data_IF_101471675010
#
_entry.id   IF_101471675010
#
_cell.length_a   1.000
_cell.length_b   1.000
_cell.length_c   1.000
_cell.angle_alpha   90.00
_cell.angle_beta   90.00
_cell.angle_gamma   90.00
#
_symmetry.space_group_name_H-M   'P 1'
#
loop_
_entity.id
_entity.type
_entity.pdbx_description
1 polymer ?
#
# COMPACT_ATOMS: atom_id res chain seq x y z
N UNK A 1 -5.44 8.49 2.67
CA UNK A 1 -3.96 8.32 3.49
C UNK A 1 -2.77 8.98 2.92
N UNK A 2 -2.53 9.53 1.61
CA UNK A 2 -1.75 10.37 1.10
C UNK A 2 -1.94 11.73 0.18
N UNK A 3 -1.23 12.06 -0.13
CA UNK A 3 -1.24 13.39 -1.29
C UNK A 3 -0.75 12.45 -2.75
N UNK A 4 -1.07 12.49 -3.56
CA UNK A 4 -0.36 12.05 -5.18
C UNK A 4 -1.67 11.86 -6.22
N UNK A 5 -1.63 10.79 -7.03
CA UNK A 5 -2.53 10.57 -8.34
C UNK A 5 -2.90 9.19 -8.00
N UNK A 6 -3.99 8.80 -8.49
CA UNK A 6 -5.03 7.44 -7.78
C UNK A 6 -4.63 6.89 -9.34
N UNK A 7 -3.34 6.05 -9.72
CA UNK A 7 -2.89 5.25 -10.79
C UNK A 7 -4.01 4.61 -11.29
N UNK A 8 -4.21 3.73 -10.19
CA UNK A 8 -5.09 2.35 -10.11
C UNK A 8 -5.91 2.36 -9.37
N UNK A 9 -7.38 1.63 -9.27
CA UNK A 9 -8.36 1.20 -8.37
C UNK A 9 -8.86 0.19 -8.59
N UNK A 10 -9.97 -0.39 -7.54
CA UNK A 10 -10.91 -1.43 -7.93
C UNK A 10 -10.28 -2.54 -7.56
N UNK A 11 -11.48 -3.71 -7.86
CA UNK A 11 -11.19 -4.77 -7.39
C UNK A 11 -10.27 -5.50 -7.71
N UNK A 12 -10.03 -6.36 -6.59
CA UNK A 12 -8.96 -7.74 -6.84
C UNK A 12 -9.42 -8.95 -7.41
N UNK A 13 -9.01 -9.54 -8.83
CA UNK A 13 -9.88 -10.72 -9.47
C UNK A 13 -8.95 -11.69 -9.28
N UNK A 14 -9.78 -12.58 -8.58
CA UNK A 14 -8.74 -13.93 -8.21
C UNK A 14 -7.37 -13.86 -7.61
N UNK A 15 -6.59 -12.45 -6.95
CA UNK A 15 -6.13 -12.18 -6.17
C UNK A 15 -4.93 -11.45 -7.31
N UNK A 16 -5.46 -10.81 -8.26
CA UNK A 16 -4.42 -10.12 -8.75
C UNK A 16 -5.17 -8.80 -9.27
N UNK A 17 -4.03 -7.53 -9.09
CA UNK A 17 -4.23 -6.36 -9.23
C UNK A 17 -3.53 -5.83 -10.03
N UNK A 18 -4.78 -5.10 -10.78
CA UNK A 18 -4.19 -4.23 -12.23
C UNK A 18 -3.30 -3.25 -12.03
N UNK A 19 -1.86 -3.22 -12.29
CA UNK A 19 -1.16 -2.25 -12.69
C UNK A 19 -1.00 -0.81 -13.82
N UNK A 20 -1.00 -1.16 -14.63
CA UNK A 20 -1.17 0.00 -16.27
C UNK A 20 -1.94 -1.32 -17.12
N UNK A 21 -2.25 -0.38 -18.21
CA UNK A 21 -2.53 -1.40 -19.58
C UNK A 21 -2.23 -2.25 -19.72
N UNK A 22 -3.34 -3.33 -19.56
CA UNK A 22 -2.85 -4.61 -19.44
C UNK A 22 -2.16 -5.26 -18.82
N UNK A 23 -1.46 -4.79 -17.55
CA UNK A 23 -0.34 -5.62 -16.75
C UNK A 23 -0.85 -5.59 -15.08
N UNK A 24 -0.57 -6.79 -14.64
CA UNK A 24 -0.97 -7.60 -13.65
C UNK A 24 0.96 -7.57 -12.80
N UNK A 25 0.09 -7.90 -11.38
CA UNK A 25 0.49 -8.09 -10.47
C UNK A 25 -0.06 -9.17 -9.38
N UNK A 26 0.13 -10.29 -8.92
CA UNK A 26 -0.28 -11.02 -7.28
C UNK A 26 -0.23 -10.39 -6.44
N UNK A 27 -1.32 -10.00 -5.35
CA UNK A 27 -1.22 -9.98 -4.00
C UNK A 27 -0.29 -10.85 -3.55
N UNK A 28 -0.07 -12.04 -3.61
CA UNK A 28 1.15 -13.05 -3.21
C UNK A 28 2.16 -12.48 -3.13
N UNK A 29 2.99 -11.64 -4.76
CA UNK A 29 4.05 -10.72 -4.94
C UNK A 29 4.23 -9.64 -4.03
N UNK A 30 3.22 -9.24 -4.18
CA UNK A 30 2.91 -7.75 -3.68
C UNK A 30 3.57 -8.00 -2.25
N UNK A 31 2.59 -8.83 -1.34
CA UNK A 31 2.79 -8.55 0.35
C UNK A 31 3.66 -9.49 0.45
N UNK A 32 4.56 -10.19 -0.32
CA UNK A 32 5.53 -10.96 -0.30
C UNK A 32 5.02 -12.38 1.44
N UNK A 33 3.80 -12.91 1.02
CA UNK A 33 2.75 -13.69 1.52
C UNK A 33 2.95 -14.92 1.20
N UNK A 34 2.40 -16.15 1.79
CA UNK A 34 1.93 -17.05 1.72
C UNK A 34 0.89 -16.88 0.49
N UNK A 35 0.32 -18.67 0.44
CA UNK A 35 -0.91 -18.46 -0.22
C UNK A 35 -2.18 -18.75 0.38
N UNK A 36 -2.31 -18.99 1.73
CA UNK A 36 -2.98 -18.83 2.43
C UNK A 36 -3.77 -17.48 2.87
N UNK A 37 -2.42 -16.98 3.32
CA UNK A 37 -2.80 -15.31 3.70
C UNK A 37 -2.58 -14.64 1.62
N UNK A 38 -2.54 -14.82 1.22
CA UNK A 38 -2.86 -13.87 -0.12
C UNK A 38 -4.00 -14.49 -0.84
N UNK A 39 -4.93 -15.63 -0.24
CA UNK A 39 -6.18 -16.13 -0.75
C UNK A 39 -7.26 -14.60 -0.15
N UNK A 40 -7.25 -14.81 1.56
CA UNK A 40 -7.94 -14.02 2.08
C UNK A 40 -8.40 -12.68 1.25
N UNK A 41 -7.13 -11.83 0.23
CA UNK A 41 -7.62 -10.44 -0.18
C UNK A 41 -7.77 -10.88 -1.76
N UNK A 42 -8.57 -12.32 -2.33
CA UNK A 42 -8.75 -12.70 -3.47
C UNK A 42 -9.90 -11.89 -4.41
N UNK A 43 -10.73 -11.32 -3.72
CA UNK A 43 -12.15 -10.80 -4.20
C UNK A 43 -11.95 -9.53 -3.44
N UNK A 44 -10.90 -9.12 -2.55
CA UNK A 44 -11.23 -7.60 -2.05
C UNK A 44 -10.93 -6.48 -3.04
N UNK A 45 -10.39 -5.47 -2.52
CA UNK A 45 -9.90 -4.24 -3.11
C UNK A 45 -9.04 -3.89 -2.98
N UNK A 46 -8.77 -2.70 -4.20
CA UNK A 46 -6.67 -2.20 -3.97
C UNK A 46 -7.22 -0.71 -4.43
N UNK A 47 -6.09 0.17 -4.16
CA UNK A 47 -5.76 1.52 -4.74
C UNK A 47 -4.51 1.67 -4.91
N UNK A 48 -3.62 2.31 -5.84
CA UNK A 48 -2.52 2.79 -5.94
C UNK A 48 -2.60 4.00 -5.66
N UNK A 49 -1.57 4.57 -5.29
CA UNK A 49 -1.51 6.61 -5.17
C UNK A 49 -0.10 6.36 -5.33
N UNK A 50 0.42 7.29 -6.51
CA UNK A 50 1.77 8.22 -6.65
C UNK A 50 1.69 8.91 -6.43
N UNK A 51 2.89 9.07 -5.03
CA UNK A 51 3.50 10.52 -4.56
C UNK A 51 4.53 11.14 -5.74
N UNK A 52 4.49 11.95 -6.42
CA UNK A 52 5.37 12.92 -7.15
C UNK A 52 6.47 13.27 -6.10
N UNK A 53 7.67 13.63 -6.47
CA UNK A 53 8.41 13.90 -5.38
C UNK A 53 8.12 15.44 -4.86
N UNK A 54 7.07 16.24 -5.70
CA UNK A 54 6.71 17.39 -4.80
C UNK A 54 5.31 17.18 -4.28
N UNK A 55 4.88 16.31 -3.52
CA UNK A 55 3.55 15.93 -2.99
C UNK A 55 4.47 15.63 -1.89
N UNK A 56 3.39 15.54 -1.03
CA UNK A 56 3.53 15.49 0.76
C UNK A 56 3.81 13.94 0.93
N UNK A 57 5.19 13.34 1.48
CA UNK A 57 5.58 12.28 1.85
C UNK A 57 5.21 11.46 3.34
N UNK A 58 3.98 11.91 4.31
CA UNK A 58 3.87 11.42 5.01
C UNK A 58 2.73 10.36 4.85
N UNK A 59 2.63 9.23 5.70
CA UNK A 59 1.27 8.37 4.60
C UNK A 59 0.58 8.51 6.33
N UNK A 60 -0.84 8.40 5.40
CA UNK A 60 -1.93 8.36 7.01
C UNK A 60 -3.01 7.15 6.99
N UNK A 61 -3.63 6.58 8.52
CA UNK A 61 -4.34 5.57 8.23
C UNK A 61 -5.29 6.24 7.56
N UNK A 62 -6.13 5.67 6.97
CA UNK A 62 -7.09 6.14 6.58
C UNK A 62 -8.47 5.49 7.22
N UNK A 63 -8.39 4.55 7.83
CA UNK A 63 -9.65 4.16 9.01
C UNK A 63 -8.39 4.02 10.24
N UNK A 64 -9.34 3.43 11.25
CA UNK A 64 -8.75 3.12 12.56
C UNK A 64 -8.23 1.54 12.47
N UNK A 65 -7.17 1.21 12.96
CA UNK A 65 -6.90 0.11 12.78
C UNK A 65 -5.36 -0.57 13.44
N UNK A 66 -5.08 -1.80 14.38
CA UNK A 66 -4.43 -2.63 14.99
C UNK A 66 -2.87 -3.10 13.94
N UNK A 67 -1.91 -2.82 14.32
CA UNK A 67 -0.62 -3.23 13.67
C UNK A 67 -0.96 -4.62 14.18
N UNK A 68 -0.96 -5.66 12.69
CA UNK A 68 -1.04 -7.21 12.95
C UNK A 68 0.24 -7.57 12.97
N UNK A 69 1.01 -7.07 11.46
CA UNK A 69 2.49 -7.60 10.79
C UNK A 69 3.19 -6.26 9.85
N UNK A 70 4.46 -6.11 10.25
CA UNK A 70 5.12 -5.46 9.21
C UNK A 70 6.30 -6.45 8.36
N UNK A 71 6.52 -6.36 7.24
CA UNK A 71 7.28 -7.51 6.67
C UNK A 71 8.22 -6.39 5.62
N UNK A 72 9.33 -6.13 5.88
CA UNK A 72 10.09 -5.55 5.00
C UNK A 72 10.32 -6.60 3.62
N UNK A 73 10.55 -6.11 2.86
CA UNK A 73 10.84 -6.87 1.15
C UNK A 73 12.11 -5.90 0.36
N UNK A 74 13.49 -6.46 0.49
CA UNK A 74 14.16 -5.94 -0.66
C UNK A 74 13.45 -6.35 -1.77
N UNK A 75 14.18 -5.29 -2.93
CA UNK A 75 13.93 -5.05 -3.90
C UNK A 75 15.00 -4.18 -4.52
N UNK A 76 14.68 -3.98 -6.26
CA UNK A 76 15.09 -2.90 -6.92
C UNK A 76 14.31 -1.37 -6.46
N UNK A 77 14.67 -0.50 -7.16
CA UNK A 77 14.32 1.10 -7.13
C UNK A 77 14.14 1.40 -8.27
N UNK A 78 13.34 0.99 -8.92
CA UNK A 78 12.84 1.33 -10.25
C UNK A 78 11.96 2.79 -9.84
N UNK A 79 12.03 3.60 -11.11
CA UNK A 79 11.26 4.80 -10.85
C UNK A 79 9.60 4.13 -10.91
N UNK A 80 8.39 4.94 -10.03
CA UNK A 80 7.42 4.47 -10.17
C UNK A 80 6.24 5.57 -10.69
N UNK A 81 6.73 6.32 -11.48
CA UNK A 81 5.90 7.11 -12.76
C UNK A 81 5.30 5.96 -13.41
N UNK A 82 4.03 6.42 -13.96
CA UNK A 82 3.26 6.14 -15.36
C UNK A 82 4.09 5.86 -16.61
N UNK A 83 4.91 6.11 -16.62
CA UNK A 83 5.65 5.50 -17.77
C UNK A 83 6.43 4.56 -17.56
N UNK A 84 7.32 4.12 -16.45
CA UNK A 84 7.59 3.19 -15.69
C UNK A 84 7.30 2.21 -15.62
N UNK A 85 5.41 2.11 -14.94
CA UNK A 85 4.60 1.47 -14.66
C UNK A 85 3.62 0.69 -15.81
N UNK A 86 3.91 1.91 -16.96
CA UNK A 86 3.40 1.21 -18.42
C UNK A 86 4.63 -0.23 -19.24
N UNK A 87 5.59 0.62 -18.68
CA UNK A 87 6.78 -0.33 -18.62
C UNK A 87 7.56 -1.78 -18.75
N UNK A 88 7.44 -1.35 -17.24
CA UNK A 88 8.28 -2.76 -16.25
C UNK A 88 6.90 -3.64 -15.88
N UNK A 89 7.07 -5.10 -16.11
CA UNK A 89 5.91 -5.80 -15.27
C UNK A 89 6.24 -6.68 -13.58
N UNK A 90 5.28 -5.89 -13.08
CA UNK A 90 5.20 -6.26 -11.61
C UNK A 90 6.23 -5.51 -10.86
N UNK A 91 6.16 -4.06 -11.48
CA UNK A 91 6.65 -2.81 -10.73
C UNK A 91 6.84 -3.10 -9.80
N UNK A 92 5.77 -2.52 -8.98
CA UNK A 92 5.51 -2.71 -7.21
C UNK A 92 5.90 -3.98 -6.99
N UNK A 93 5.72 -5.18 -7.43
CA UNK A 93 5.92 -6.32 -6.46
C UNK A 93 7.62 -6.82 -6.56
N UNK A 94 8.01 -5.58 -7.30
CA UNK A 94 9.57 -5.74 -7.69
C UNK A 94 11.06 -5.15 -6.86
N UNK A 95 9.93 -3.88 -6.54
CA UNK A 95 10.47 -2.73 -5.63
C UNK A 95 10.80 -2.76 -4.28
N UNK A 96 11.90 -2.51 -3.71
CA UNK A 96 12.00 -2.68 -2.44
C UNK A 96 10.69 -1.99 -1.30
N UNK A 97 9.91 -2.62 -0.20
CA UNK A 97 8.80 -1.62 0.11
C UNK A 97 8.76 -2.59 1.35
N UNK A 98 7.68 -1.84 2.08
CA UNK A 98 7.11 -2.41 3.39
C UNK A 98 5.68 -2.53 3.32
N UNK A 99 5.83 -3.62 3.63
CA UNK A 99 4.04 -4.30 4.18
C UNK A 99 3.99 -3.89 5.67
N UNK A 100 2.75 -3.21 5.46
CA UNK A 100 2.09 -2.78 7.22
C UNK A 100 0.26 -3.42 7.07
N UNK A 101 0.17 -4.19 8.04
CA UNK A 101 -0.70 -5.17 7.89
C UNK A 101 -1.43 -4.93 9.11
N UNK A 102 -2.76 -4.16 8.80
CA UNK A 102 -4.18 -3.86 10.02
C UNK A 102 -5.18 -4.72 10.32
N UNK A 103 -5.49 -5.28 11.65
CA UNK A 103 -6.79 -5.28 11.51
C UNK A 103 -7.22 -4.12 11.79
N UNK A 104 -8.38 -3.79 11.46
CA UNK A 104 -9.51 -2.90 11.15
C UNK A 104 -11.12 -3.16 11.28
N UNK A 105 -12.13 -2.76 11.88
CA UNK A 105 -13.40 -3.13 11.52
C UNK A 105 -14.13 -2.93 10.63
N UNK A 106 -13.45 -2.95 9.43
CA UNK A 106 -13.73 -3.35 8.17
C UNK A 106 -12.82 -4.32 7.74
N UNK A 107 -12.11 -5.31 8.20
CA UNK A 107 -11.50 -6.34 7.64
C UNK A 107 -10.07 -5.95 7.99
N UNK A 108 -9.29 -7.39 7.06
CA UNK A 108 -7.76 -6.76 7.14
C UNK A 108 -7.27 -5.33 5.89
N UNK A 109 -6.50 -5.12 6.14
CA UNK A 109 -6.26 -3.61 5.47
C UNK A 109 -4.73 -3.83 5.41
N UNK A 110 -3.98 -4.07 4.37
CA UNK A 110 -2.44 -3.80 4.00
C UNK A 110 -1.84 -2.73 3.01
N UNK A 111 -1.36 -2.24 3.90
CA UNK A 111 -0.57 -0.76 3.48
C UNK A 111 1.02 -1.22 3.16
N UNK A 112 0.99 -0.91 1.76
CA UNK A 112 1.96 -1.13 1.13
C UNK A 112 2.81 0.30 0.38
N UNK A 113 3.94 0.43 1.09
CA UNK A 113 4.40 1.43 0.97
C UNK A 113 6.20 1.29 -0.01
N UNK A 114 5.81 1.32 -1.07
CA UNK A 114 6.71 1.15 -2.33
C UNK A 114 7.90 1.99 -2.65
N UNK A 115 9.22 1.88 -2.40
CA UNK A 115 10.02 3.03 -2.69
C UNK A 115 10.65 3.09 -4.05
N UNK A 116 11.52 3.95 -4.13
CA UNK A 116 11.40 4.14 -6.02
C UNK A 116 13.28 4.96 -6.10
N UNK A 117 13.48 4.81 -7.32
CA UNK A 117 14.78 5.47 -7.67
C UNK A 117 15.51 6.11 -6.69
N UNK A 118 14.70 7.30 -6.11
CA UNK A 118 15.58 8.69 -5.58
C UNK A 118 15.41 8.06 -3.87
N UNK A 119 14.33 7.08 -3.59
CA UNK A 119 14.11 7.35 -1.99
C UNK A 119 14.66 6.12 -1.51
N UNK A 120 15.41 6.84 -0.47
CA UNK A 120 16.40 6.25 0.35
C UNK A 120 15.83 5.60 1.61
N UNK A 121 14.96 5.70 1.84
CA UNK A 121 14.41 5.66 3.39
C UNK A 121 12.90 5.18 3.51
N UNK A 122 12.20 4.35 3.97
CA UNK A 122 11.03 4.48 4.44
C UNK A 122 11.05 4.16 5.99
N UNK A 123 10.42 4.82 6.61
CA UNK A 123 10.22 5.36 7.88
C UNK A 123 8.80 4.40 8.43
N UNK A 124 8.59 3.97 9.59
CA UNK A 124 6.83 3.55 10.01
C UNK A 124 6.93 4.63 11.69
N UNK A 125 6.31 4.54 12.13
CA UNK A 125 5.81 5.91 13.17
C UNK A 125 6.05 4.45 14.45
N UNK A 126 6.29 3.40 14.38
CA UNK A 126 6.52 2.08 15.44
C UNK A 126 7.89 1.61 15.31
N UNK A 127 8.23 1.67 14.16
CA UNK A 127 9.94 1.29 14.12
C UNK A 127 11.07 1.59 13.50
N UNK A 128 10.72 2.76 13.31
CA UNK A 128 11.58 4.39 12.59
C UNK A 128 11.79 4.11 11.33
N UNK A 129 13.31 4.04 11.05
CA UNK A 129 13.69 3.50 9.52
C UNK A 129 14.13 1.88 9.18
N UNK A 130 12.81 1.73 8.37
CA UNK A 130 12.86 0.29 8.06
C UNK A 130 13.27 -0.27 6.47
N UNK A 131 13.61 0.81 6.02
CA UNK A 131 14.97 0.54 4.62
C UNK A 131 15.48 1.62 4.03
N UNK A 132 16.35 1.60 3.56
CA UNK A 132 16.96 0.60 2.93
C UNK A 132 18.02 -0.61 4.53
N UNK A 133 17.15 -1.35 5.19
CA UNK A 133 18.17 -2.24 5.90
C UNK A 133 18.34 -3.59 5.60
N UNK A 134 18.33 -4.24 4.52
CA UNK A 134 18.92 -5.81 4.62
C UNK A 134 18.76 -6.21 2.82
N UNK A 135 19.42 -7.47 2.89
CA UNK A 135 19.25 -8.41 1.42
C UNK A 135 18.03 -9.08 1.81
N UNK A 136 17.46 -9.34 2.54
CA UNK A 136 16.65 -10.50 3.02
C UNK A 136 15.13 -9.92 3.32
N UNK A 137 14.23 -10.79 3.03
CA UNK A 137 12.58 -10.98 4.11
C UNK A 137 12.83 -10.79 5.19
N UNK A 138 12.13 -9.68 5.82
CA UNK A 138 12.36 -9.63 7.42
C UNK A 138 10.63 -9.42 7.88
N UNK A 139 9.83 -9.94 8.15
CA UNK A 139 8.26 -10.14 9.01
C UNK A 139 8.66 -10.02 10.13
N UNK A 140 7.62 -9.09 10.91
CA UNK A 140 7.77 -9.17 12.60
C UNK A 140 6.42 -9.15 12.35
N UNK A 141 5.74 -9.89 13.78
CA UNK A 141 4.48 -10.16 14.23
C UNK A 141 4.20 -9.14 14.91
N UNK A 142 3.10 -8.70 15.29
CA UNK A 142 3.13 -7.26 16.87
C UNK A 142 1.77 -8.20 17.56
N UNK A 143 0.84 -8.88 17.10
CA UNK A 143 0.01 -9.71 18.06
C UNK A 143 0.07 -9.71 19.50
N UNK A 144 1.48 -9.82 19.93
CA UNK A 144 1.52 -10.23 21.51
C UNK A 144 2.09 -9.26 22.73
N UNK A 145 1.87 -7.97 22.13
CA UNK A 145 2.23 -6.63 23.30
C UNK A 145 3.01 -5.67 22.79
N UNK A 146 2.76 -4.24 23.07
CA UNK A 146 1.35 -4.25 23.49
C UNK A 146 0.68 -3.30 22.14
N UNK A 147 -0.81 -3.74 21.92
CA UNK A 147 -0.83 -3.33 20.48
C UNK A 147 -0.79 -2.03 20.10
N UNK A 148 0.02 -1.77 18.88
CA UNK A 148 -0.34 -0.48 17.87
C UNK A 148 -1.17 -0.13 17.60
N UNK A 149 -1.71 1.03 18.10
CA UNK A 149 -3.10 0.81 17.59
C UNK A 149 -3.21 2.48 16.80
N UNK A 150 -3.40 2.82 15.56
CA UNK A 150 -3.76 3.78 14.95
C UNK A 150 -5.07 4.36 14.86
N UNK A 151 -5.27 5.79 14.73
CA UNK A 151 -6.96 6.08 14.56
C UNK A 151 -6.74 6.75 13.16
N UNK A 152 -8.21 6.68 12.56
CA UNK A 152 -7.76 7.41 11.12
C UNK A 152 -7.06 8.75 10.95
N UNK A 153 -6.55 8.95 10.51
CA UNK A 153 -5.18 10.53 9.59
C UNK A 153 -4.42 10.71 11.08
N UNK A 154 -3.89 9.48 11.79
CA UNK A 154 -2.26 9.36 12.29
C UNK A 154 -1.56 8.94 11.35
N UNK A 155 -0.27 9.52 11.59
CA UNK A 155 0.29 9.19 10.56
C UNK A 155 1.09 7.65 10.74
N UNK A 156 1.14 6.69 9.94
CA UNK A 156 1.52 5.54 10.02
C UNK A 156 2.74 5.23 9.54
N UNK A 157 3.40 6.31 8.65
CA UNK A 157 5.01 6.30 8.27
C UNK A 157 4.94 6.75 7.08
N UNK A 158 6.54 6.96 6.66
CA UNK A 158 6.54 8.68 5.55
C UNK A 158 7.83 8.09 4.81
N UNK A 159 8.19 8.68 3.46
CA UNK A 159 9.02 8.58 2.56
C UNK A 159 9.98 9.25 2.87
N UNK A 160 11.17 9.77 2.18
CA UNK A 160 12.21 10.51 2.33
C UNK A 160 11.58 11.61 1.16
N UNK A 161 11.58 10.76 -0.56
CA UNK A 161 10.98 11.42 -1.87
C UNK A 161 10.62 10.37 -2.62
N UNK A 162 9.24 11.32 -3.66
CA UNK A 162 8.63 10.41 -4.53
C UNK A 162 8.55 8.64 -4.18
N UNK A 163 7.64 8.67 -4.36
CA UNK A 163 6.77 6.85 -3.48
C UNK A 163 5.76 6.22 -4.30
N UNK A 164 5.41 5.45 -4.44
CA UNK A 164 3.77 4.86 -4.21
C UNK A 164 3.56 4.45 -3.18
N UNK A 165 2.11 4.49 -2.41
CA UNK A 165 1.30 3.01 -1.78
C UNK A 165 0.46 2.82 -2.98
N UNK A 166 0.55 1.33 -1.96
CA UNK A 166 -0.57 0.54 -3.13
C UNK A 166 -1.45 0.18 -1.15
N UNK A 167 -2.88 0.22 -1.30
CA UNK A 167 -4.36 -0.11 -0.44
C UNK A 167 -4.02 -1.51 -0.70
N UNK A 168 -4.67 -2.39 -0.25
CA UNK A 168 -5.12 -3.86 -0.29
C UNK A 168 -6.20 -4.35 0.57
N UNK A 169 -7.08 -4.25 0.33
CA UNK A 169 -8.32 -4.89 1.66
C UNK A 169 -8.58 -6.00 1.11
N UNK A 170 -9.58 -6.86 2.03
CA UNK A 170 -10.01 -8.17 1.90
C UNK A 170 -10.94 -8.10 1.99
N UNK A 171 -12.28 -6.61 1.91
CA UNK A 171 -13.53 -6.52 1.78
C UNK A 171 -13.69 -6.15 0.48
N UNK A 172 -14.77 -6.94 -0.13
CA UNK A 172 -15.10 -6.57 -1.22
C UNK A 172 -15.87 -5.29 -0.99
N UNK A 173 -16.79 -4.67 -0.20
CA UNK A 173 -17.79 -3.92 0.05
C UNK A 173 -17.07 -2.44 -0.19
N UNK A 174 -15.46 -2.07 -0.32
CA UNK A 174 -15.46 -0.54 -0.54
C UNK A 174 -15.56 -0.49 -2.08
N UNK A 175 -16.27 0.79 -2.22
CA UNK A 175 -16.41 1.54 -3.14
C UNK A 175 -15.49 2.74 -3.19
N UNK A 176 -15.12 2.75 -4.02
CA UNK A 176 -14.21 4.01 -4.75
C UNK A 176 -15.12 4.80 -5.13
N UNK A 177 -14.81 6.06 -4.42
CA UNK A 177 -15.54 7.65 -5.01
C UNK A 177 -15.52 7.82 -6.43
N UNK A 178 -16.69 7.52 -6.91
CA UNK A 178 -17.42 7.52 -8.43
C UNK A 178 -16.97 9.29 -8.90
N UNK A 179 -16.50 10.55 -8.20
CA UNK A 179 -16.13 11.08 -8.31
C UNK A 179 -14.35 11.37 -8.80
N UNK A 180 -13.76 10.20 -8.15
CA UNK A 180 -12.29 10.24 -8.62
C UNK A 180 -12.38 8.97 -9.68
N UNK A 181 -12.09 9.77 -10.34
CA UNK A 181 -11.16 9.54 -12.10
C UNK A 181 -9.52 9.03 -12.02
N UNK A 182 -9.60 8.00 -12.67
CA UNK A 182 -8.07 7.62 -12.57
C UNK A 182 -7.11 8.83 -13.51
N UNK A 183 -5.89 8.76 -12.57
CA UNK A 183 -5.43 10.03 -13.23
C UNK A 183 -5.04 11.47 -12.47
N UNK A 184 -6.18 11.56 -11.19
CA UNK A 184 -6.41 12.75 -10.68
C UNK A 184 -6.08 12.70 -9.58
N UNK A 185 -5.94 13.90 -8.99
CA UNK A 185 -4.76 14.34 -7.53
C UNK A 185 -6.08 13.78 -6.54
N UNK A 186 -5.38 13.48 -5.49
CA UNK A 186 -6.00 13.31 -4.34
C UNK A 186 -5.24 13.95 -3.05
N UNK A 187 -5.52 14.52 -2.01
CA UNK A 187 -5.14 15.01 -0.64
C UNK A 187 -5.53 14.14 0.41
N UNK A 188 -4.51 14.07 1.20
CA UNK A 188 -4.74 13.49 2.72
C UNK A 188 -5.67 14.09 3.24
N UNK A 189 -6.74 12.99 3.75
CA UNK A 189 -7.92 13.62 4.26
C UNK A 189 -9.49 13.45 3.33
N UNK A 190 -9.10 13.53 1.82
CA UNK A 190 -9.69 13.56 0.89
C UNK A 190 -10.88 11.85 1.16
N UNK A 191 -11.82 11.94 0.87
CA UNK A 191 -12.45 10.51 0.42
C UNK A 191 -11.79 9.96 -0.10
N UNK A 192 -11.54 8.97 -0.57
CA UNK A 192 -10.55 7.63 -1.40
C UNK A 192 -11.98 6.87 -1.29
N UNK A 193 -12.59 6.14 -0.57
CA UNK A 193 -13.72 5.20 -0.91
C UNK A 193 -14.70 5.01 0.22
N UNK A 194 -16.09 4.41 0.25
CA UNK A 194 -16.74 4.53 0.98
C UNK A 194 -17.15 3.19 1.54
N UNK A 195 -17.54 2.84 2.50
CA UNK A 195 -18.29 1.38 2.72
C UNK A 195 -19.57 1.12 1.99
N UNK A 196 -19.88 -0.15 1.45
CA UNK A 196 -21.48 0.11 1.23
C UNK A 196 -22.03 -0.59 2.69
N UNK A 197 -23.36 0.26 3.29
CA UNK A 197 -24.20 -0.36 3.99
C UNK A 197 -24.93 -1.16 3.34
N UNK A 198 -25.15 -2.11 3.91
CA UNK A 198 -26.30 -3.29 3.77
C UNK A 198 -27.08 -3.23 4.89
#
# INVERSE_FOLDING_TARGET
PADGVVSQCGPIKAGTLVQAKGRSFTVQQLLACDADQAAKYADGQFATIYLSPSDYHRVHMPCDGTLKSMTYVPGKLFSVNQATAEGVPGLFARNERVVATFDTPWGELSMVLVGAMVVASIETVWAGVVAPLRRQVMATQYGDQPAITLKKGDEMGRFKLGSTVVLVSDNPHWMWDAEQELGEKVQMGSVLALLEQF
#
